data_IF_130465161970
#
_entry.id   IF_130465161970
#
_cell.length_a   1.000
_cell.length_b   1.000
_cell.length_c   1.000
_cell.angle_alpha   90.00
_cell.angle_beta   90.00
_cell.angle_gamma   90.00
#
_symmetry.space_group_name_H-M   'P 1'
#
loop_
_entity.id
_entity.type
_entity.pdbx_description
1 polymer ?
#
# COMPACT_ATOMS: atom_id res chain seq x y z
N UNK A 1 -57.45 -11.69 15.37
CA UNK A 1 -56.38 -10.31 15.27
C UNK A 1 -55.15 -10.63 15.72
N UNK A 2 -54.91 -11.58 16.75
CA UNK A 2 -53.54 -11.60 16.82
C UNK A 2 -52.91 -12.54 15.97
N UNK A 3 -53.04 -12.88 14.93
CA UNK A 3 -52.60 -13.45 13.87
C UNK A 3 -51.97 -13.06 12.72
N UNK A 4 -52.29 -12.00 12.51
CA UNK A 4 -52.24 -10.48 11.44
C UNK A 4 -50.79 -9.67 12.06
N UNK A 5 -51.07 -9.52 12.93
CA UNK A 5 -49.83 -8.98 13.91
C UNK A 5 -48.66 -9.39 13.70
N UNK A 6 -48.52 -10.88 13.74
CA UNK A 6 -47.19 -11.67 14.25
C UNK A 6 -46.52 -11.88 12.65
N UNK A 7 -47.54 -11.45 11.47
CA UNK A 7 -47.14 -12.11 10.17
C UNK A 7 -46.41 -10.26 9.46
N UNK A 8 -46.82 -9.14 10.14
CA UNK A 8 -45.87 -7.68 9.95
C UNK A 8 -45.10 -7.67 10.56
N UNK A 9 -44.67 -8.39 11.53
CA UNK A 9 -42.90 -8.41 12.00
C UNK A 9 -42.42 -9.37 11.70
N UNK A 10 -42.50 -10.25 10.53
CA UNK A 10 -41.75 -11.11 9.93
C UNK A 10 -41.44 -10.97 8.86
N UNK A 11 -42.00 -9.56 7.96
CA UNK A 11 -41.58 -8.90 7.36
C UNK A 11 -40.56 -8.01 6.90
N UNK A 12 -40.60 -7.54 8.49
CA UNK A 12 -39.53 -6.18 9.07
C UNK A 12 -38.22 -6.22 8.02
N UNK A 13 -37.32 -7.54 8.59
CA UNK A 13 -35.95 -7.07 8.17
C UNK A 13 -35.52 -7.36 6.97
N UNK A 14 -36.71 -7.47 5.88
CA UNK A 14 -36.45 -7.67 4.15
C UNK A 14 -36.41 -6.09 3.67
N UNK A 15 -36.26 -5.11 4.71
CA UNK A 15 -35.92 -3.94 4.08
C UNK A 15 -34.37 -3.27 4.34
N UNK A 16 -33.79 -3.93 4.81
CA UNK A 16 -32.91 -3.42 4.50
C UNK A 16 -31.98 -2.96 3.52
N UNK A 17 -32.34 -1.81 2.91
CA UNK A 17 -31.45 -1.32 1.93
C UNK A 17 -29.55 -1.67 1.40
N UNK A 18 -29.79 -2.20 0.47
CA UNK A 18 -28.17 -2.37 0.49
C UNK A 18 -27.86 -0.86 -0.19
N UNK A 19 -27.04 -0.50 0.70
CA UNK A 19 -26.00 0.98 0.49
C UNK A 19 -25.51 0.77 -1.09
N UNK A 20 -26.25 2.20 -1.82
CA UNK A 20 -25.29 1.97 -3.34
C UNK A 20 -23.95 2.24 -3.59
N UNK A 21 -23.00 1.32 -3.83
CA UNK A 21 -21.40 1.70 -4.34
C UNK A 21 -21.26 3.12 -4.67
N UNK A 22 -20.61 4.24 -4.08
CA UNK A 22 -20.09 5.45 -4.86
C UNK A 22 -18.95 4.83 -5.47
N UNK A 23 -18.69 5.26 -6.82
CA UNK A 23 -17.06 5.43 -7.38
C UNK A 23 -16.87 6.66 -7.56
N UNK A 24 -15.43 7.00 -6.92
CA UNK A 24 -14.86 8.02 -7.11
C UNK A 24 -13.52 8.05 -8.21
N UNK A 25 -13.67 8.55 -8.73
CA UNK A 25 -12.07 8.62 -9.73
C UNK A 25 -10.79 9.33 -9.15
N UNK A 26 -10.21 9.00 -9.05
CA UNK A 26 -8.46 9.06 -8.71
C UNK A 26 -7.34 9.34 -9.77
N UNK A 27 -7.01 10.47 -10.06
CA UNK A 27 -6.28 10.46 -11.02
C UNK A 27 -4.86 11.53 -10.84
N UNK A 28 -4.00 11.93 -11.41
CA UNK A 28 -3.22 13.09 -11.59
C UNK A 28 -3.72 14.62 -11.55
N UNK A 29 -5.25 14.40 -11.78
CA UNK A 29 -5.56 15.62 -11.73
C UNK A 29 -6.23 16.00 -10.05
N UNK A 30 -6.16 15.28 -9.60
CA UNK A 30 -6.67 14.91 -7.62
C UNK A 30 -5.16 14.74 -7.41
N UNK A 31 -4.14 15.07 -7.74
CA UNK A 31 -2.45 14.84 -7.06
C UNK A 31 -2.20 13.61 -7.34
N UNK A 32 -2.75 12.50 -8.08
CA UNK A 32 -2.00 11.36 -7.80
C UNK A 32 -0.40 11.45 -8.48
N UNK A 33 0.70 10.73 -8.38
CA UNK A 33 1.93 11.56 -9.08
C UNK A 33 2.19 10.70 -10.57
N UNK A 34 1.22 9.61 -10.74
CA UNK A 34 1.28 9.13 -12.05
C UNK A 34 -0.01 8.09 -12.24
N UNK A 35 -0.74 7.61 -13.35
CA UNK A 35 -1.92 7.57 -13.45
C UNK A 35 -2.05 5.75 -13.43
N UNK A 36 -0.62 5.49 -14.12
CA UNK A 36 -0.11 3.50 -13.76
C UNK A 36 -0.09 3.68 -12.22
N UNK A 37 -0.89 3.03 -11.52
CA UNK A 37 -0.96 2.36 -10.25
C UNK A 37 -0.71 1.07 -10.31
N UNK A 38 0.23 0.62 -9.74
CA UNK A 38 0.50 -1.01 -9.55
C UNK A 38 0.56 -1.87 -8.99
N UNK A 39 0.28 -0.89 -7.43
CA UNK A 39 -0.31 -1.49 -5.81
C UNK A 39 -0.81 -0.47 -5.02
N UNK A 40 -1.85 -0.92 -4.39
CA UNK A 40 -2.38 -0.20 -3.16
C UNK A 40 -3.05 -0.99 -1.82
N UNK A 41 -2.26 -0.66 -1.20
CA UNK A 41 -2.86 -0.35 0.25
C UNK A 41 -3.25 0.33 1.26
N UNK A 42 -3.60 -0.30 2.45
CA UNK A 42 -4.34 0.50 3.12
C UNK A 42 -3.91 0.50 4.47
N UNK A 43 -3.17 1.00 5.40
CA UNK A 43 -2.70 1.53 6.71
C UNK A 43 -3.96 1.47 7.68
N UNK A 44 -3.69 0.98 8.73
CA UNK A 44 -4.63 0.64 10.48
C UNK A 44 -5.17 2.47 10.34
N UNK A 45 -4.50 3.60 10.11
CA UNK A 45 -5.31 4.57 9.99
C UNK A 45 -6.15 5.04 9.34
N UNK A 46 -6.41 3.99 7.80
CA UNK A 46 -7.62 4.41 6.60
C UNK A 46 -6.81 4.51 5.73
N UNK A 47 -5.55 5.35 5.92
CA UNK A 47 -4.93 6.11 4.71
C UNK A 47 -4.57 5.26 3.41
N UNK A 48 -4.40 5.39 2.15
CA UNK A 48 -4.82 4.81 0.82
C UNK A 48 -3.11 5.01 0.73
N UNK A 49 -2.14 3.87 0.21
CA UNK A 49 -0.93 4.18 -0.08
C UNK A 49 -1.05 3.34 -2.17
N UNK A 50 -0.92 4.44 -2.62
CA UNK A 50 -0.44 3.75 -3.85
C UNK A 50 0.78 3.27 -4.81
N UNK A 51 1.43 3.01 -4.96
CA UNK A 51 2.28 2.89 -5.79
C UNK A 51 2.18 2.85 -7.02
N UNK A 52 3.22 3.57 -7.92
CA UNK A 52 3.17 3.99 -9.31
C UNK A 52 4.60 3.79 -9.76
N UNK A 53 4.64 4.04 -11.37
CA UNK A 53 5.20 4.10 -11.94
C UNK A 53 6.40 5.53 -11.67
N UNK A 54 5.51 6.35 -11.23
CA UNK A 54 6.60 7.88 -10.88
C UNK A 54 6.48 8.62 -8.89
N UNK A 55 6.74 7.28 -8.04
CA UNK A 55 6.69 7.70 -6.75
C UNK A 55 5.67 6.93 -6.22
N UNK A 56 5.77 7.13 -4.52
CA UNK A 56 4.96 6.62 -3.69
C UNK A 56 3.75 7.49 -3.70
N UNK A 57 2.45 6.99 -3.26
CA UNK A 57 1.43 8.18 -2.73
C UNK A 57 0.82 7.90 -1.89
N UNK A 58 0.00 8.63 -0.39
CA UNK A 58 -0.67 8.48 -0.31
C UNK A 58 -1.92 9.37 0.30
N UNK A 59 -3.04 8.71 0.31
CA UNK A 59 -4.21 9.29 0.18
C UNK A 59 -5.10 9.08 1.93
N UNK A 60 -4.99 10.71 2.17
CA UNK A 60 -5.72 10.18 3.75
C UNK A 60 -7.18 10.70 3.45
N UNK A 61 -8.10 10.62 2.04
CA UNK A 61 -9.44 10.36 2.09
C UNK A 61 -9.93 12.07 1.83
N UNK A 62 -8.79 13.25 1.85
CA UNK A 62 -8.75 14.69 1.26
C UNK A 62 -7.92 14.83 0.28
N UNK A 63 -6.24 14.65 0.36
CA UNK A 63 -5.19 15.25 -0.31
C UNK A 63 -4.42 13.58 -0.57
N UNK A 64 -3.46 14.00 -1.62
CA UNK A 64 -2.33 12.90 -1.85
C UNK A 64 -0.96 13.90 -1.16
N UNK A 65 -0.47 13.19 -0.59
CA UNK A 65 1.10 13.58 -0.22
C UNK A 65 1.77 12.02 -0.96
N UNK A 66 2.85 12.91 -1.74
CA UNK A 66 3.68 12.17 -2.48
C UNK A 66 5.15 12.14 -2.24
N UNK A 67 5.85 10.87 -1.98
CA UNK A 67 7.09 11.05 -1.83
C UNK A 67 7.59 9.91 -3.22
N UNK A 68 8.86 10.73 -3.69
CA UNK A 68 9.87 10.64 -4.42
C UNK A 68 11.23 9.99 -4.04
N UNK A 69 11.96 9.74 -5.00
CA UNK A 69 13.56 9.62 -5.01
C UNK A 69 14.22 11.08 -4.84
N UNK A 70 14.08 11.13 -3.47
CA UNK A 70 15.52 12.34 -3.16
C UNK A 70 16.69 12.01 -3.22
N UNK A 71 17.50 13.06 -4.12
CA UNK A 71 19.29 12.66 -4.23
C UNK A 71 20.19 14.12 -3.79
N UNK A 72 19.24 15.02 -2.89
CA UNK A 72 20.09 15.90 -2.91
C UNK A 72 19.94 16.71 -1.44
N UNK A 73 18.52 16.28 -0.69
CA UNK A 73 18.53 16.81 0.34
C UNK A 73 19.12 16.00 1.82
N UNK A 74 19.71 14.77 1.97
CA UNK A 74 19.54 14.25 3.22
C UNK A 74 18.73 13.51 3.65
N UNK A 75 17.37 13.68 3.33
CA UNK A 75 16.18 13.29 3.48
C UNK A 75 15.87 11.87 3.54
N UNK A 76 15.62 10.83 4.33
CA UNK A 76 15.33 9.61 4.31
C UNK A 76 14.08 9.95 3.13
N UNK A 77 14.19 9.27 1.69
CA UNK A 77 13.06 9.17 0.94
C UNK A 77 13.26 7.71 0.13
N UNK A 78 12.08 7.06 -0.88
CA UNK A 78 12.59 6.08 -1.65
C UNK A 78 13.72 5.80 -2.29
N UNK A 79 14.45 4.95 -2.88
CA UNK A 79 15.31 4.62 -3.75
C UNK A 79 15.05 4.95 -4.72
N UNK A 80 14.22 4.42 -5.54
CA UNK A 80 13.29 4.56 -6.88
C UNK A 80 12.33 4.84 -6.98
N UNK A 81 11.95 5.80 -8.09
CA UNK A 81 10.36 6.42 -8.65
C UNK A 81 9.39 4.59 -8.83
N UNK A 82 9.90 3.97 -9.91
CA UNK A 82 9.31 2.98 -10.47
C UNK A 82 8.66 2.16 -9.19
N UNK A 83 7.82 2.06 -8.64
CA UNK A 83 7.42 0.85 -8.03
C UNK A 83 6.67 -0.14 -8.38
N UNK A 84 7.33 -1.34 -7.97
CA UNK A 84 6.43 -2.76 -8.36
C UNK A 84 5.05 -2.74 -7.44
N UNK A 85 5.25 -3.13 -6.16
CA UNK A 85 4.76 -3.83 -4.91
C UNK A 85 4.34 -3.32 -4.26
N UNK A 86 3.26 -3.43 -3.05
CA UNK A 86 3.31 -3.03 -1.48
C UNK A 86 2.58 -4.20 -0.72
N UNK A 87 2.70 -4.28 0.72
CA UNK A 87 2.95 -4.60 1.48
C UNK A 87 2.37 -3.79 3.27
N UNK A 88 1.22 -3.95 3.46
CA UNK A 88 1.24 -2.85 4.80
C UNK A 88 1.04 -4.21 5.47
N UNK A 89 2.63 -4.40 6.91
CA UNK A 89 2.47 -5.16 7.83
C UNK A 89 2.21 -4.53 8.74
N UNK A 90 0.98 -5.11 9.30
CA UNK A 90 0.29 -4.25 10.95
C UNK A 90 0.85 -4.96 11.63
N UNK A 91 1.60 -5.80 11.96
CA UNK A 91 2.73 -6.10 13.22
C UNK A 91 3.72 -5.31 13.30
N UNK A 92 4.18 -5.05 12.32
CA UNK A 92 5.75 -3.96 12.93
C UNK A 92 5.17 -2.38 12.69
N UNK A 93 4.14 -2.46 11.77
CA UNK A 93 4.03 -1.01 11.64
C UNK A 93 4.77 -0.57 10.39
N UNK A 94 4.86 -1.52 9.33
CA UNK A 94 5.73 -1.12 8.41
C UNK A 94 5.32 -0.82 6.72
N UNK A 95 5.13 0.00 6.20
CA UNK A 95 4.93 -0.93 4.98
C UNK A 95 6.10 -0.67 3.80
N UNK A 96 6.01 -1.86 3.12
CA UNK A 96 6.87 -2.56 2.49
C UNK A 96 6.67 -1.83 1.07
N UNK A 97 7.67 -1.80 0.48
CA UNK A 97 7.66 -0.83 -0.59
C UNK A 97 8.88 -1.87 -2.13
N UNK A 98 8.62 -2.33 -2.26
CA UNK A 98 9.25 -3.33 -3.65
C UNK A 98 9.40 -2.05 -5.08
N UNK A 99 10.45 -1.89 -5.62
CA UNK A 99 10.90 -0.70 -6.54
C UNK A 99 11.66 -2.13 -7.87
N UNK A 100 11.44 -1.25 -9.10
CA UNK A 100 12.08 -1.64 -10.18
C UNK A 100 13.69 -1.18 -10.35
N UNK A 101 14.87 -2.08 -9.92
CA UNK A 101 15.91 -1.91 -9.90
C UNK A 101 16.83 -1.19 -8.62
N UNK A 102 15.55 -0.66 -7.70
CA UNK A 102 16.05 -0.20 -6.61
C UNK A 102 15.87 -0.58 -4.80
N UNK A 103 15.63 -1.94 -5.07
CA UNK A 103 15.61 -2.96 -4.00
C UNK A 103 14.39 -2.72 -3.04
N UNK A 104 14.31 -3.16 -1.62
CA UNK A 104 13.15 -2.77 -0.71
C UNK A 104 12.93 -1.31 0.07
N UNK A 105 12.17 -0.75 0.57
CA UNK A 105 12.21 0.21 1.27
C UNK A 105 11.06 0.09 2.55
N UNK A 106 11.31 0.26 3.24
CA UNK A 106 10.95 0.11 4.34
C UNK A 106 10.25 1.18 5.06
N UNK A 107 8.67 2.06 5.09
CA UNK A 107 8.48 3.08 5.87
C UNK A 107 7.95 2.42 6.93
N UNK A 108 8.41 3.60 8.06
CA UNK A 108 7.63 3.04 9.48
C UNK A 108 7.09 4.59 9.53
N UNK A 109 6.07 4.01 10.45
CA UNK A 109 4.66 4.82 10.45
C UNK A 109 4.81 5.91 12.00
N UNK A 110 5.87 5.42 12.31
CA UNK A 110 6.22 5.93 14.21
C UNK A 110 6.50 7.20 13.72
N UNK A 111 7.98 7.17 12.55
CA UNK A 111 8.61 8.20 12.84
C UNK A 111 8.97 9.02 11.60
N UNK A 112 7.92 8.24 10.64
CA UNK A 112 8.45 8.96 9.19
C UNK A 112 9.29 9.08 8.42
N UNK A 113 10.07 7.83 8.44
CA UNK A 113 11.35 7.62 7.89
C UNK A 113 11.56 6.26 7.02
N UNK A 114 12.24 6.07 6.29
CA UNK A 114 12.48 5.15 5.39
C UNK A 114 13.77 4.71 5.78
N UNK A 115 14.05 3.15 5.49
CA UNK A 115 15.19 2.49 5.74
C UNK A 115 15.23 1.58 4.57
N UNK A 116 16.10 1.13 3.49
CA UNK A 116 16.57 0.64 2.53
C UNK A 116 17.36 -0.61 2.49
N UNK A 117 16.97 -1.59 1.89
CA UNK A 117 17.53 -3.08 1.43
C UNK A 117 17.58 -3.30 -0.25
N UNK A 118 18.74 -3.28 -0.22
CA UNK A 118 19.53 -3.48 -1.04
C UNK A 118 20.03 -4.92 -1.14
N UNK A 119 20.75 -5.04 -2.83
CA UNK A 119 22.01 -6.16 -3.58
C UNK A 119 23.09 -5.83 -3.01
N UNK A 120 24.00 -6.80 -2.44
CA UNK A 120 25.55 -6.32 -2.31
C UNK A 120 25.95 -8.06 -2.48
N UNK A 121 26.71 -7.95 -3.23
CA UNK A 121 27.55 -8.84 -4.00
C UNK A 121 28.80 -9.31 -2.87
N UNK A 122 29.30 -8.48 -2.00
CA UNK A 122 29.67 -8.78 -1.16
C UNK A 122 29.29 -9.61 0.19
N UNK A 123 28.06 -9.64 0.47
CA UNK A 123 27.02 -9.91 1.49
C UNK A 123 26.28 -11.01 1.01
N UNK A 124 25.98 -12.21 1.04
CA UNK A 124 25.86 -13.34 0.39
C UNK A 124 23.68 -13.58 1.40
N UNK A 125 23.42 -12.38 2.50
CA UNK A 125 22.52 -12.57 3.00
C UNK A 125 21.41 -11.08 2.56
N UNK A 126 22.79 -10.18 1.71
CA UNK A 126 21.70 -9.63 0.88
C UNK A 126 20.70 -10.09 -0.25
N UNK A 127 19.69 -8.85 -0.56
CA UNK A 127 18.68 -9.52 -1.52
C UNK A 127 18.98 -9.74 -2.75
N UNK A 128 19.18 -10.99 -3.15
CA UNK A 128 19.57 -11.56 -4.65
C UNK A 128 19.95 -10.40 -5.80
N UNK A 129 18.91 -9.94 -6.09
CA UNK A 129 18.84 -8.46 -7.00
C UNK A 129 18.27 -7.51 -6.14
N UNK A 130 18.01 -6.63 -7.00
CA UNK A 130 17.33 -4.91 -6.66
C UNK A 130 15.99 -5.17 -7.18
N UNK A 131 15.48 -5.75 -8.57
CA UNK A 131 14.28 -5.52 -8.90
C UNK A 131 13.11 -6.62 -8.24
N UNK A 132 12.14 -6.07 -7.59
CA UNK A 132 11.41 -6.99 -6.80
C UNK A 132 9.89 -6.65 -7.41
N UNK A 133 9.36 -7.50 -7.70
CA UNK A 133 7.96 -8.07 -8.27
C UNK A 133 7.08 -7.96 -6.96
N UNK A 134 7.28 -9.00 -6.39
CA UNK A 134 5.88 -9.12 -4.92
C UNK A 134 6.79 -9.16 -3.56
N UNK A 135 6.23 -8.66 -2.66
CA UNK A 135 6.37 -9.05 -1.13
C UNK A 135 5.20 -9.53 -0.91
N UNK A 136 5.36 -10.79 0.01
CA UNK A 136 4.16 -11.34 1.11
C UNK A 136 4.45 -11.46 2.69
N UNK A 137 3.63 -11.14 3.18
CA UNK A 137 3.95 -11.57 4.86
C UNK A 137 3.61 -13.13 5.19
N UNK A 138 4.60 -13.96 5.76
CA UNK A 138 4.03 -15.32 6.33
C UNK A 138 3.78 -15.02 7.52
N UNK A 139 2.19 -16.28 8.04
CA UNK A 139 2.16 -16.49 9.09
C UNK A 139 3.18 -16.29 10.07
N UNK A 140 4.50 -16.59 10.00
CA UNK A 140 5.56 -17.21 10.91
C UNK A 140 6.41 -15.67 10.91
N UNK A 141 5.77 -14.67 10.65
CA UNK A 141 6.81 -13.46 10.89
C UNK A 141 7.77 -13.27 9.60
N UNK A 142 8.00 -14.20 8.71
CA UNK A 142 9.02 -14.20 7.97
C UNK A 142 8.15 -12.96 6.50
N UNK A 143 8.84 -12.10 5.89
CA UNK A 143 8.86 -11.62 4.37
C UNK A 143 9.26 -13.03 3.30
N UNK A 144 8.62 -12.96 2.20
CA UNK A 144 8.76 -13.43 1.09
C UNK A 144 9.03 -12.70 -0.06
N UNK A 145 10.26 -12.42 -0.69
CA UNK A 145 10.58 -11.54 -1.55
C UNK A 145 10.59 -12.25 -3.04
N UNK A 146 9.54 -11.70 -3.73
CA UNK A 146 9.84 -12.15 -5.16
C UNK A 146 10.52 -11.24 -6.11
N UNK A 147 11.60 -11.57 -7.05
CA UNK A 147 12.75 -11.11 -7.32
C UNK A 147 12.37 -11.41 -9.31
N UNK A 148 12.91 -10.20 -10.25
CA UNK A 148 13.26 -10.27 -11.32
C UNK A 148 14.78 -10.43 -11.18
N UNK A 149 15.02 -11.73 -12.55
CA UNK A 149 16.56 -11.40 -12.82
C UNK A 149 16.73 -11.43 -14.10
#
# INVERSE_FOLDING_TARGET
MKKILLSIFLCLPFLLSAQPYTIKHLSIREGLSNNHVVSIAQDKRGSLWFATEEGLNKFDGIRFLTYYKEETTGKQSITGNELNCLLDDPVDSILWIGTQRAGINAYNYANDSFITYRHNENNPESLVTDDITKIIAASDGNLWICTYW
#
